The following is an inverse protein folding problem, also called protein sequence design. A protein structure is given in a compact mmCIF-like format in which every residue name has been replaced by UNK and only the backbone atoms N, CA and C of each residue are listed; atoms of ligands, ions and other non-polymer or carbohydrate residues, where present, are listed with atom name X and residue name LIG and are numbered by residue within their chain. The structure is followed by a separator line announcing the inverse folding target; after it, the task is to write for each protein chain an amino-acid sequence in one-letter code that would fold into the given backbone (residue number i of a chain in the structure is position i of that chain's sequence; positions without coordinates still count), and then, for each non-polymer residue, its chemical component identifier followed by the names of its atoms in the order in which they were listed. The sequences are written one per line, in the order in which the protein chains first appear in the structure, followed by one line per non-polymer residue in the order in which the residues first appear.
data_IF_062456957384
#
_entry.id   IF_062456957384
#
_cell.length_a   1.000
_cell.length_b   1.000
_cell.length_c   1.000
_cell.angle_alpha   90.00
_cell.angle_beta   90.00
_cell.angle_gamma   90.00
#
_symmetry.space_group_name_H-M   'P 1'
#
loop_
_entity.id
_entity.type
_entity.pdbx_description
1 polymer ?
#
# COMPACT_ATOMS: atom_id res chain seq x y z
N UNK A 1 5.14 -21.54 -0.42
CA UNK A 1 4.18 -20.71 1.01
C UNK A 1 3.35 -20.04 0.32
N UNK A 2 2.10 -19.73 0.59
CA UNK A 2 0.51 -19.17 0.38
C UNK A 2 0.27 -18.42 1.69
N UNK A 3 -0.15 -17.26 1.27
CA UNK A 3 -0.80 -16.63 3.18
C UNK A 3 -2.15 -16.99 3.21
N UNK A 4 -2.91 -17.32 4.45
CA UNK A 4 -3.86 -17.73 4.07
C UNK A 4 -5.35 -16.53 3.61
N UNK A 5 -5.11 -15.32 3.58
CA UNK A 5 -6.36 -14.06 3.22
C UNK A 5 -6.36 -14.85 2.02
N UNK A 6 -8.03 -14.89 1.83
CA UNK A 6 -8.76 -15.57 0.79
C UNK A 6 -8.92 -14.23 -0.51
N UNK A 7 -8.75 -13.32 0.07
CA UNK A 7 -8.36 -12.02 -1.09
C UNK A 7 -7.23 -11.32 -1.52
N UNK A 8 -6.63 -10.80 -0.16
CA UNK A 8 -5.45 -9.90 -0.38
C UNK A 8 -4.11 -11.45 -0.18
N UNK A 9 -4.45 -13.04 -0.89
CA UNK A 9 -3.54 -13.55 -0.62
C UNK A 9 -2.53 -13.30 -1.31
N UNK A 10 -0.78 -13.27 -0.67
CA UNK A 10 0.14 -13.72 -0.98
C UNK A 10 0.98 -14.94 -1.30
N UNK A 11 1.71 -15.23 -2.03
CA UNK A 11 3.07 -16.29 -2.19
C UNK A 11 4.02 -16.26 -2.30
N UNK A 12 4.97 -17.19 -1.35
CA UNK A 12 6.47 -16.82 -1.01
C UNK A 12 7.74 -17.84 -1.18
N UNK A 13 8.67 -18.35 -1.73
CA UNK A 13 9.48 -19.14 -1.95
C UNK A 13 10.68 -18.74 -1.29
N UNK A 14 11.43 -19.63 -0.66
CA UNK A 14 12.58 -19.22 0.11
C UNK A 14 12.68 -19.42 1.32
N UNK A 15 14.01 -18.91 2.03
CA UNK A 15 14.27 -19.45 3.12
C UNK A 15 13.53 -18.36 4.22
N UNK A 16 12.64 -17.35 4.43
CA UNK A 16 11.65 -16.32 4.64
C UNK A 16 10.67 -16.58 4.61
N UNK A 17 10.17 -17.62 3.33
CA UNK A 17 8.78 -17.93 3.23
C UNK A 17 7.38 -17.78 4.38
N UNK A 18 7.93 -18.56 5.27
CA UNK A 18 7.03 -18.50 6.50
C UNK A 18 6.67 -17.48 7.14
N UNK A 19 8.33 -17.09 7.38
CA UNK A 19 8.40 -15.89 7.82
C UNK A 19 7.23 -14.44 8.03
N UNK A 20 7.60 -14.39 6.05
CA UNK A 20 6.85 -13.48 5.52
C UNK A 20 5.15 -13.83 4.95
N UNK A 21 4.64 -14.77 5.41
CA UNK A 21 3.26 -15.33 5.13
C UNK A 21 2.29 -15.69 6.08
N UNK A 22 2.94 -16.29 7.07
CA UNK A 22 2.23 -16.95 8.39
C UNK A 22 1.25 -15.85 9.10
N UNK A 23 0.55 -16.42 9.20
CA UNK A 23 -0.59 -15.79 10.65
C UNK A 23 -0.96 -14.00 9.68
N UNK A 24 -1.23 -14.00 8.11
CA UNK A 24 -1.80 -12.87 7.30
C UNK A 24 -2.79 -12.69 8.38
N UNK A 25 -3.39 -11.13 8.91
CA UNK A 25 -4.69 -10.98 9.56
C UNK A 25 -5.58 -10.96 8.22
N UNK A 26 -6.84 -11.60 9.36
CA UNK A 26 -8.15 -11.22 8.29
C UNK A 26 -8.48 -10.04 8.33
N UNK A 27 -8.68 -9.25 9.42
CA UNK A 27 -8.80 -7.72 8.94
C UNK A 27 -7.64 -6.92 8.98
N UNK A 28 -7.86 -5.64 8.34
CA UNK A 28 -7.09 -4.67 8.12
C UNK A 28 -5.72 -5.70 7.01
N UNK A 29 -5.91 -6.49 5.97
CA UNK A 29 -4.82 -7.37 5.38
C UNK A 29 -3.68 -6.67 4.61
N UNK A 30 -3.52 -5.22 4.91
CA UNK A 30 -2.82 -4.85 3.85
C UNK A 30 -2.02 -3.43 5.18
N UNK A 31 -2.57 -3.70 6.32
CA UNK A 31 -2.42 -2.45 7.54
C UNK A 31 -0.79 -3.52 8.14
N UNK A 32 -0.67 -2.95 9.21
CA UNK A 32 0.43 -3.63 10.39
C UNK A 32 0.51 -5.31 10.46
N UNK A 33 1.83 -6.24 10.69
CA UNK A 33 1.50 -7.86 10.57
C UNK A 33 1.41 -8.46 9.51
N UNK A 34 0.87 -7.54 8.40
CA UNK A 34 0.99 -8.37 7.18
C UNK A 34 1.97 -8.59 6.26
N UNK A 35 1.81 -9.47 5.64
CA UNK A 35 3.06 -9.58 4.30
C UNK A 35 3.69 -8.96 3.54
N UNK A 36 2.76 -7.24 3.53
CA UNK A 36 3.86 -6.57 3.14
C UNK A 36 4.52 -5.27 4.51
N UNK A 37 3.93 -5.75 5.66
CA UNK A 37 4.72 -5.17 6.56
C UNK A 37 5.88 -5.71 6.47
N UNK A 38 5.65 -6.87 6.85
CA UNK A 38 6.84 -7.98 7.16
C UNK A 38 7.63 -7.94 6.01
N UNK A 39 7.15 -7.53 4.90
CA UNK A 39 8.72 -7.50 3.55
C UNK A 39 9.29 -5.93 3.70
N UNK A 40 8.58 -4.73 4.09
CA UNK A 40 9.12 -3.60 4.57
C UNK A 40 10.38 -3.48 5.90
N UNK A 41 9.57 -4.49 7.15
CA UNK A 41 11.01 -4.30 8.11
C UNK A 41 11.60 -5.36 7.75
N UNK A 42 11.43 -6.43 6.69
CA UNK A 42 12.77 -7.38 6.47
C UNK A 42 14.01 -6.77 5.38
N UNK A 43 13.62 -5.50 4.87
CA UNK A 43 14.63 -4.56 4.27
C UNK A 43 14.15 -5.59 2.60
N UNK A 44 12.87 -5.35 2.68
CA UNK A 44 12.75 -6.21 1.15
C UNK A 44 12.77 -5.35 -0.17
N UNK A 45 12.40 -5.90 -0.95
CA UNK A 45 12.56 -4.79 -2.56
C UNK A 45 11.25 -5.28 -3.22
N UNK A 46 11.00 -4.15 -3.74
CA UNK A 46 9.49 -4.55 -4.91
C UNK A 46 10.20 -4.46 -6.56
N UNK A 47 10.37 -5.03 -7.07
CA UNK A 47 10.19 -4.80 -8.88
C UNK A 47 9.43 -5.33 -9.42
N UNK A 48 9.15 -4.28 -10.42
CA UNK A 48 8.36 -3.97 -11.29
C UNK A 48 9.25 -4.72 -12.35
N UNK A 49 8.84 -5.59 -12.97
CA UNK A 49 9.44 -5.81 -14.24
C UNK A 49 8.56 -6.03 -15.40
N UNK A 50 8.89 -4.90 -16.25
CA UNK A 50 7.79 -4.54 -16.98
C UNK A 50 6.06 -3.97 -16.57
N UNK A 51 6.24 -4.21 -15.64
CA UNK A 51 4.93 -3.80 -15.00
C UNK A 51 4.85 -2.19 -15.00
N UNK A 52 3.51 -1.72 -14.74
CA UNK A 52 3.47 -0.12 -14.90
C UNK A 52 3.92 0.44 -13.64
N UNK A 53 3.45 1.52 -13.44
CA UNK A 53 4.10 1.88 -12.09
C UNK A 53 3.12 1.73 -10.57
N UNK A 54 1.66 1.75 -11.56
CA UNK A 54 0.37 1.67 -10.93
C UNK A 54 0.14 -0.10 -9.74
N UNK A 55 1.21 -0.75 -10.90
CA UNK A 55 0.87 -2.30 -9.67
C UNK A 55 2.34 -2.49 -8.58
N UNK A 56 2.24 -1.20 -7.59
CA UNK A 56 3.47 -0.98 -6.68
C UNK A 56 2.15 -1.19 -5.41
N UNK A 57 1.65 -2.73 -5.43
CA UNK A 57 0.59 -3.35 -4.30
C UNK A 57 1.25 -3.06 -2.71
N UNK A 58 2.55 -2.69 -2.55
CA UNK A 58 3.21 -2.26 -1.50
C UNK A 58 2.35 -0.74 -0.89
N UNK A 59 1.83 0.22 -1.81
CA UNK A 59 1.42 1.54 -1.71
C UNK A 59 0.30 1.42 -0.75
N UNK A 60 -1.27 0.14 -0.77
CA UNK A 60 -1.76 -0.10 -0.11
C UNK A 60 -1.49 0.03 1.59
N UNK A 61 -0.43 -0.97 1.62
CA UNK A 61 0.56 -0.56 2.99
C UNK A 61 0.48 0.36 3.56
N UNK A 62 0.97 1.37 2.86
CA UNK A 62 0.87 3.07 3.44
C UNK A 62 -0.52 3.74 2.82
N UNK A 63 -1.10 3.52 2.36
CA UNK A 63 -2.48 3.90 2.44
C UNK A 63 -3.38 3.28 3.80
N UNK A 64 -3.06 1.96 3.93
CA UNK A 64 -3.29 1.40 5.52
C UNK A 64 -2.99 2.48 6.75
N UNK A 65 -1.51 2.89 6.54
CA UNK A 65 -0.93 3.33 7.50
C UNK A 65 -1.16 4.41 7.63
N UNK A 66 -1.08 5.49 6.51
CA UNK A 66 -1.26 7.20 6.49
C UNK A 66 -2.74 7.34 7.34
N UNK A 67 -2.80 8.61 8.24
CA UNK A 67 -3.65 9.13 8.66
C UNK A 67 -3.77 10.33 8.09
N UNK A 68 -5.48 10.49 7.08
CA UNK A 68 -5.68 11.49 6.79
C UNK A 68 -7.36 11.84 7.05
N UNK A 69 -7.90 12.56 6.66
CA UNK A 69 -9.20 12.82 6.65
C UNK A 69 -9.69 11.98 5.32
N UNK A 70 -11.14 11.44 5.50
CA UNK A 70 -12.10 10.63 4.58
C UNK A 70 -11.62 9.53 4.13
N UNK A 71 -10.51 8.52 4.43
CA UNK A 71 -10.17 7.22 4.69
C UNK A 71 -11.07 6.18 4.29
N UNK A 72 -11.39 5.79 3.08
CA UNK A 72 -12.53 4.82 2.84
C UNK A 72 -12.23 3.54 3.22
N UNK A 73 -13.23 2.43 4.27
CA UNK A 73 -13.27 1.20 4.21
C UNK A 73 -14.18 0.55 3.37
N UNK A 74 -13.70 -0.68 3.61
CA UNK A 74 -15.31 -1.69 3.00
C UNK A 74 -15.51 -2.25 3.92
N UNK A 75 -16.34 -3.41 3.69
CA UNK A 75 -16.91 -4.68 4.38
C UNK A 75 -17.30 -5.85 3.73
N UNK A 76 -16.93 -6.95 3.47
CA UNK A 76 -17.47 -7.69 2.91
C UNK A 76 -17.02 -9.71 3.04
N UNK A 77 -17.46 -10.23 1.94
CA UNK A 77 -17.57 -11.61 3.03
C UNK A 77 -17.02 -12.59 1.74
N UNK A 78 -16.17 -13.27 2.19
CA UNK A 78 -15.39 -14.38 0.99
C UNK A 78 -15.50 -15.83 2.15
N UNK A 79 -15.60 -16.76 1.18
CA UNK A 79 -15.92 -18.32 1.27
C UNK A 79 -14.63 -18.93 2.10
N UNK A 80 -14.18 -19.00 3.30
CA UNK A 80 -12.98 -19.62 4.14
C UNK A 80 -13.31 -21.12 4.36
N UNK A 81 -11.85 -21.92 4.59
CA UNK A 81 -12.19 -23.41 5.23
C UNK A 81 -11.67 -23.28 6.67
N UNK A 82 -12.72 -23.39 7.15
CA UNK A 82 -12.61 -24.28 8.67
C UNK A 82 -12.80 -25.44 9.20
N UNK A 83 -12.17 -26.40 9.63
CA UNK A 83 -12.25 -27.81 9.62
C UNK A 83 -12.40 -28.41 8.62
N UNK A 84 -11.95 -27.82 7.37
CA UNK A 84 -12.52 -28.96 6.19
C UNK A 84 -14.05 -28.40 5.63
N UNK A 85 -14.91 -27.62 6.22
CA UNK A 85 -16.04 -26.88 5.65
C UNK A 85 -15.96 -25.39 5.06
N UNK A 86 -16.60 -25.25 4.42
CA UNK A 86 -16.60 -24.21 3.71
C UNK A 86 -17.57 -23.04 4.80
N UNK A 87 -16.99 -22.25 5.33
CA UNK A 87 -17.74 -21.10 6.15
C UNK A 87 -17.50 -19.91 5.58
N UNK A 88 -18.66 -19.23 5.88
CA UNK A 88 -18.50 -17.57 5.08
C UNK A 88 -18.03 -16.30 6.16
N UNK A 89 -16.96 -16.18 6.07
CA UNK A 89 -16.46 -14.66 7.41
C UNK A 89 -16.37 -13.38 6.63
N UNK A 90 -16.93 -12.16 7.42
CA UNK A 90 -16.91 -11.06 7.02
C UNK A 90 -15.43 -10.27 7.46
N UNK A 91 -15.06 -9.57 6.52
CA UNK A 91 -13.59 -8.87 6.25
C UNK A 91 -13.94 -7.05 6.66
N UNK A 92 -13.23 -6.87 7.34
CA UNK A 92 -12.68 -4.94 7.38
C UNK A 92 -11.23 -4.89 6.45
N UNK A 93 -11.33 -3.97 5.87
CA UNK A 93 -10.29 -3.36 4.89
C UNK A 93 -10.31 -2.10 4.38
N UNK A 94 -9.05 -1.22 4.27
CA UNK A 94 -9.74 -0.22 3.32
C UNK A 94 -10.09 -0.39 1.77
N UNK A 95 -10.26 0.58 1.44
CA UNK A 95 -10.61 0.63 -0.11
C UNK A 95 -9.50 0.26 -0.91
N UNK A 96 -9.47 -0.86 -1.58
CA UNK A 96 -8.04 -0.98 -2.50
C UNK A 96 -8.51 -1.36 -3.78
N UNK A 97 -9.95 -1.10 -4.35
CA UNK A 97 -10.32 -1.14 -5.67
C UNK A 97 -10.70 0.13 -6.02
N UNK A 98 -11.30 1.12 -4.75
CA UNK A 98 -11.78 2.59 -5.76
C UNK A 98 -11.18 3.60 -4.82
N UNK A 99 -9.63 3.49 -4.09
CA UNK A 99 -8.50 3.56 -3.41
C UNK A 99 -9.31 4.05 -1.98
N UNK A 100 -8.31 3.90 -1.39
CA UNK A 100 -8.59 4.29 -0.12
C UNK A 100 -8.83 6.02 0.85
N UNK A 101 -8.56 6.64 -0.26
CA UNK A 101 -8.82 8.06 -0.14
C UNK A 101 -9.59 8.35 -1.35
N UNK A 102 -10.41 9.77 -1.37
CA UNK A 102 -9.94 10.60 -2.41
C UNK A 102 -9.26 11.78 -2.88
N UNK A 103 -8.34 11.16 -3.82
CA UNK A 103 -7.12 11.56 -4.32
C UNK A 103 -7.28 12.83 -5.30
N UNK A 104 -8.31 13.07 -5.69
CA UNK A 104 -8.96 13.69 -6.69
C UNK A 104 -8.37 15.26 -6.57
N UNK A 105 -7.84 15.93 -5.12
CA UNK A 105 -7.37 17.32 -5.12
C UNK A 105 -6.10 16.85 -5.70
N UNK A 106 -5.33 15.77 -5.78
CA UNK A 106 -3.61 15.78 -5.57
C UNK A 106 -2.96 14.57 -6.45
N UNK A 107 -4.28 14.13 -7.39
CA UNK A 107 -4.11 13.45 -8.55
C UNK A 107 -4.44 13.96 -10.01
N UNK A 108 -3.10 14.55 -11.11
CA UNK A 108 -4.33 15.09 -11.96
C UNK A 108 -5.00 14.09 -12.89
N UNK A 109 -5.75 14.58 -13.08
CA UNK A 109 -7.01 13.96 -14.32
C UNK A 109 -7.42 12.75 -14.13
N UNK A 110 -7.67 11.72 -14.54
CA UNK A 110 -7.75 10.20 -14.61
C UNK A 110 -6.77 9.50 -14.37
N UNK A 111 -5.66 9.46 -13.90
CA UNK A 111 -4.57 9.02 -13.64
C UNK A 111 -4.86 8.33 -12.00
N UNK A 112 -4.03 7.19 -11.98
CA UNK A 112 -4.48 6.46 -10.83
C UNK A 112 -3.33 6.88 -9.82
N UNK A 113 -3.73 6.82 -8.44
CA UNK A 113 -3.04 7.69 -7.08
C UNK A 113 -1.36 6.58 -7.38
N UNK A 114 -1.33 5.86 -7.55
CA UNK A 114 0.40 5.24 -7.11
C UNK A 114 0.65 5.39 -8.25
N UNK A 115 0.70 5.89 -9.47
CA UNK A 115 1.33 6.12 -10.92
C UNK A 115 1.91 7.42 -10.66
N UNK A 116 1.40 8.45 -9.84
CA UNK A 116 1.52 9.59 -9.39
C UNK A 116 2.20 9.48 -8.15
N UNK A 117 2.40 8.36 -7.09
CA UNK A 117 3.09 8.42 -5.84
C UNK A 117 4.93 7.70 -6.50
N UNK A 118 4.76 6.79 -7.28
CA UNK A 118 5.96 5.92 -8.34
C UNK A 118 6.55 7.10 -8.73
N UNK A 119 5.77 7.82 -9.56
CA UNK A 119 6.82 8.69 -10.33
C UNK A 119 7.99 9.92 -9.77
N UNK A 120 6.63 10.12 -8.56
CA UNK A 120 7.28 11.26 -7.39
C UNK A 120 8.15 10.61 -6.60
N UNK A 121 8.02 9.70 -6.26
CA UNK A 121 9.14 8.95 -5.64
C UNK A 121 10.49 8.38 -7.12
N UNK A 122 10.57 8.19 -7.69
CA UNK A 122 11.13 8.16 -8.97
C UNK A 122 12.05 9.34 -9.20
N UNK A 123 11.75 10.78 -8.84
CA UNK A 123 11.79 11.86 -8.99
C UNK A 123 12.69 12.56 -7.77
N UNK A 124 12.28 12.00 -6.66
CA UNK A 124 13.04 12.25 -5.26
C UNK A 124 14.47 11.28 -5.19
N UNK A 125 14.52 10.91 -6.46
CA UNK A 125 15.78 9.33 -6.43
C UNK A 125 15.87 8.30 -5.28
N UNK A 126 14.24 8.09 -5.33
CA UNK A 126 14.01 6.60 -4.45
C UNK A 126 12.91 5.46 -5.62
N UNK A 127 14.18 4.87 -6.12
CA UNK A 127 14.06 3.71 -6.79
C UNK A 127 15.03 3.81 -7.69
N UNK A 128 15.65 2.49 -8.47
CA UNK A 128 16.18 2.81 -9.91
C UNK A 128 15.40 2.56 -11.23
N UNK A 129 15.45 3.39 -12.09
CA UNK A 129 15.06 2.47 -13.41
C UNK A 129 16.01 1.91 -14.03
N UNK A 130 15.33 1.10 -14.79
CA UNK A 130 16.63 0.15 -15.73
C UNK A 130 15.94 -0.91 -16.71
N UNK A 131 16.71 -1.45 -17.84
CA UNK A 131 15.87 -2.45 -18.69
C UNK A 131 16.28 -4.21 -18.23
N UNK A 132 15.70 -4.94 -17.91
CA UNK A 132 15.40 -6.02 -18.11
C UNK A 132 15.36 -7.05 -19.56
N UNK A 133 16.10 -7.30 -20.15
CA UNK A 133 16.11 -7.15 -21.82
C UNK A 133 15.51 -6.04 -22.31
N UNK A 134 14.29 -6.40 -22.75
CA UNK A 134 13.61 -5.52 -23.38
C UNK A 134 12.68 -4.95 -22.79
N UNK A 135 12.47 -4.97 -21.40
CA UNK A 135 11.34 -4.66 -20.07
C UNK A 135 11.95 -3.62 -19.69
N UNK A 136 11.30 -2.18 -19.98
CA UNK A 136 11.95 -1.23 -18.95
C UNK A 136 11.44 -1.51 -17.17
N UNK A 137 12.23 -1.74 -16.69
CA UNK A 137 11.88 -1.96 -15.11
C UNK A 137 12.18 -1.30 -13.72
N UNK A 138 11.58 -1.28 -12.63
CA UNK A 138 11.58 -0.56 -11.42
C UNK A 138 12.34 -1.42 -10.35
N UNK A 139 13.00 -1.06 -9.70
CA UNK A 139 13.70 -1.45 -8.06
C UNK A 139 13.62 -0.50 -7.34
N UNK A 140 12.56 -0.77 -6.54
CA UNK A 140 12.78 0.32 -4.90
C UNK A 140 12.87 -0.47 -3.71
N UNK A 141 13.08 -0.42 -2.52
CA UNK A 141 13.77 -0.73 -1.12
C UNK A 141 12.21 -0.26 -0.85
N UNK A 142 11.08 -1.41 -0.64
CA UNK A 142 9.86 -1.39 0.31
C UNK A 142 10.29 -0.60 1.03
N UNK A 143 10.68 -0.73 2.31
CA UNK A 143 10.90 0.56 3.38
C UNK A 143 10.76 1.72 3.19
N UNK A 144 11.47 2.60 2.22
CA UNK A 144 11.45 3.75 1.45
C UNK A 144 10.18 4.18 0.80
N UNK A 145 9.57 2.92 -0.08
CA UNK A 145 8.09 3.20 -0.37
C UNK A 145 6.89 3.21 -0.29
N UNK A 146 7.27 2.48 1.51
CA UNK A 146 6.15 2.46 2.53
C UNK A 146 6.86 3.73 3.17
N UNK A 147 7.46 4.07 3.58
CA UNK A 147 8.02 5.66 4.45
C UNK A 147 7.39 6.81 3.12
N UNK A 148 7.68 6.79 2.10
CA UNK A 148 7.65 8.02 1.06
C UNK A 148 5.96 8.55 0.84
N UNK A 149 5.33 6.84 0.59
CA UNK A 149 3.45 6.48 0.17
C UNK A 149 3.38 7.15 1.76
N UNK A 150 3.34 7.04 2.64
CA UNK A 150 2.67 7.39 4.27
C UNK A 150 2.52 8.90 4.24
N UNK A 151 4.27 9.55 3.51
CA UNK A 151 4.55 10.74 4.50
C UNK A 151 3.52 11.77 2.61
N UNK A 152 3.87 11.08 1.54
CA UNK A 152 3.10 11.88 0.54
C UNK A 152 1.35 12.08 0.65
N UNK A 153 1.11 10.69 1.21
CA UNK A 153 -0.70 10.85 1.36
C UNK A 153 -0.94 11.71 2.66
N UNK A 154 -0.16 11.56 3.56
CA UNK A 154 -0.64 12.85 4.67
C UNK A 154 -0.31 13.87 4.76
N UNK A 155 0.59 14.35 3.40
CA UNK A 155 0.96 15.75 3.66
C UNK A 155 0.17 16.80 2.09
N UNK A 156 -0.16 15.55 1.21
CA UNK A 156 -0.83 16.21 0.48
C UNK A 156 -2.46 16.03 1.26
N UNK A 157 -3.12 15.24 1.23
CA UNK A 157 -4.35 15.04 1.72
C UNK A 157 -4.95 15.64 3.58
N UNK A 158 -3.83 15.75 4.33
CA UNK A 158 -4.10 17.03 5.46
C UNK A 158 -4.63 18.05 4.91
N UNK A 159 -5.55 18.80 5.56
CA UNK A 159 -5.29 20.45 5.84
C UNK A 159 -4.53 21.33 6.34
N UNK A 160 -3.65 22.45 5.22
CA UNK A 160 -2.79 23.00 6.24
C UNK A 160 -2.84 23.16 7.52
N UNK A 161 -1.99 23.22 8.74
CA UNK A 161 -2.29 23.90 9.48
C UNK A 161 -2.63 25.08 9.54
N UNK A 162 -4.24 25.56 10.59
CA UNK A 162 -4.84 26.56 10.13
C UNK A 162 -3.62 27.68 11.08
N UNK A 163 -3.21 28.75 10.11
CA UNK A 163 -2.23 30.04 10.85
C UNK A 163 -3.46 30.96 11.76
N UNK A 164 -4.09 30.63 12.86
CA UNK A 164 -4.81 31.77 13.35
C UNK A 164 -4.35 33.06 12.90
N UNK A 165 -5.00 33.78 12.67
CA UNK A 165 -4.30 35.41 12.55
C UNK A 165 -3.74 35.63 13.97
N UNK A 166 -2.80 36.49 13.69
CA UNK A 166 -2.09 36.71 15.05
C UNK A 166 -3.22 38.10 15.69
N UNK A 167 -2.96 37.84 17.44
CA UNK A 167 -4.18 38.74 17.23
C UNK A 167 -3.89 40.09 17.48
N UNK A 168 -4.82 40.97 16.73
CA UNK A 168 -4.89 42.16 16.70
C UNK A 168 -4.50 43.28 17.96
N UNK A 169 -3.93 43.38 18.13
CA UNK A 169 -3.45 43.94 19.84
C UNK A 169 -4.34 45.51 19.80
N UNK A 170 -5.06 45.97 20.74
CA UNK A 170 -5.77 46.93 20.56
C UNK A 170 -5.06 48.22 20.19
#
# INVERSE_FOLDING_TARGET
MRSRHPDASFAALGARAHALMDEHPWDDPHGPGTPLARLAEAGGRVLLLGAPLDSLTILHHAEALAEAPGKRHVNYEQPILVDGRRTWQHFHDIDTQDAAFDYSPVVPGDQWPFTVIARDMLAAGIGTRAHVAAAESHLFDAAAVVRFGVDWIQRRLNPAPHTDPAPTTP
#
